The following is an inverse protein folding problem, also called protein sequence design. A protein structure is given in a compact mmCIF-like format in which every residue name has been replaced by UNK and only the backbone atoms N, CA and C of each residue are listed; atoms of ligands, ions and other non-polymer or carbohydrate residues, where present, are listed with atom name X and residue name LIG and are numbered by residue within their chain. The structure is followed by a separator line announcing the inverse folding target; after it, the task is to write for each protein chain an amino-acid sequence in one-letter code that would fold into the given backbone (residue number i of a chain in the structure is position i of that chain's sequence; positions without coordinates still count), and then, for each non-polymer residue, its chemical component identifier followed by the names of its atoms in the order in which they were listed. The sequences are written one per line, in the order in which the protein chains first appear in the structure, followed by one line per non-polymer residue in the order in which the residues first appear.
data_IF_974910254953
#
_entry.id   IF_974910254953
#
_cell.length_a   1.000
_cell.length_b   1.000
_cell.length_c   1.000
_cell.angle_alpha   90.00
_cell.angle_beta   90.00
_cell.angle_gamma   90.00
#
_symmetry.space_group_name_H-M   'P 1'
#
loop_
_entity.id
_entity.type
_entity.pdbx_description
1 polymer ?
#
# COMPACT_ATOMS: atom_id res chain seq x y z
N UNK A 1 -28.14 37.58 -36.82
CA UNK A 1 -27.96 36.19 -36.36
C UNK A 1 -26.85 35.66 -35.94
N UNK A 2 -26.04 36.08 -34.61
CA UNK A 2 -24.85 36.16 -34.21
C UNK A 2 -24.56 34.90 -33.43
N UNK A 3 -23.60 33.84 -33.68
CA UNK A 3 -23.61 32.58 -33.00
C UNK A 3 -23.04 33.11 -32.00
N UNK A 4 -23.28 32.15 -30.37
CA UNK A 4 -22.89 32.29 -29.32
C UNK A 4 -21.30 31.58 -29.28
N UNK A 5 -20.21 32.44 -28.61
CA UNK A 5 -19.33 32.12 -28.26
C UNK A 5 -18.86 30.50 -27.55
N UNK A 6 -17.82 29.64 -28.42
CA UNK A 6 -17.86 28.86 -27.89
C UNK A 6 -16.84 28.78 -26.20
N UNK A 7 -17.13 28.06 -25.52
CA UNK A 7 -16.26 27.51 -24.18
C UNK A 7 -15.15 27.07 -24.39
N UNK A 8 -14.24 28.35 -23.97
CA UNK A 8 -12.59 27.98 -23.94
C UNK A 8 -12.73 26.92 -22.93
N UNK A 9 -11.76 25.62 -23.62
CA UNK A 9 -11.30 24.56 -22.60
C UNK A 9 -10.49 24.76 -21.41
N UNK A 10 -11.26 24.27 -19.42
CA UNK A 10 -11.04 25.17 -18.99
C UNK A 10 -9.10 24.48 -18.38
N UNK A 11 -8.15 25.41 -18.93
CA UNK A 11 -6.79 25.27 -18.23
C UNK A 11 -7.04 25.07 -16.69
N UNK A 12 -5.85 23.92 -16.12
CA UNK A 12 -5.77 23.94 -14.90
C UNK A 12 -5.73 24.72 -13.98
N UNK A 13 -6.15 25.39 -13.14
CA UNK A 13 -6.22 26.64 -12.47
C UNK A 13 -4.90 26.82 -11.20
N UNK A 14 -4.00 28.04 -11.59
CA UNK A 14 -2.67 27.51 -11.04
C UNK A 14 -2.78 27.60 -9.55
N UNK A 15 -4.11 27.84 -8.87
CA UNK A 15 -4.21 28.39 -7.40
C UNK A 15 -5.06 26.75 -6.62
N UNK A 16 -5.31 25.74 -7.21
CA UNK A 16 -5.25 24.40 -6.80
C UNK A 16 -4.51 23.51 -5.69
N UNK A 17 -3.89 24.05 -4.69
CA UNK A 17 -4.04 23.31 -3.78
C UNK A 17 -4.75 22.01 -3.05
N UNK A 18 -4.57 21.02 -3.28
CA UNK A 18 -5.74 20.02 -2.91
C UNK A 18 -5.28 20.09 -1.02
N UNK A 19 -6.59 20.10 -0.35
CA UNK A 19 -6.76 19.94 1.60
C UNK A 19 -5.31 19.23 1.76
N UNK A 20 -4.52 19.23 2.99
CA UNK A 20 -3.38 18.89 2.78
C UNK A 20 -3.86 17.05 3.47
N UNK A 21 -5.24 16.66 3.69
CA UNK A 21 -5.53 15.74 3.79
C UNK A 21 -5.92 14.54 2.76
N UNK A 22 -5.65 14.72 1.71
CA UNK A 22 -5.88 14.01 0.21
C UNK A 22 -4.77 13.92 -0.14
N UNK A 23 -3.47 14.52 0.26
CA UNK A 23 -1.80 14.43 -0.01
C UNK A 23 -1.40 12.82 0.40
N UNK A 24 -0.64 12.32 -0.56
CA UNK A 24 0.12 11.08 -0.23
C UNK A 24 0.83 11.44 1.44
N UNK A 25 0.74 9.85 1.84
CA UNK A 25 1.03 9.85 3.42
C UNK A 25 2.48 9.83 3.35
N UNK A 26 3.77 10.44 3.70
CA UNK A 26 5.14 10.13 3.24
C UNK A 26 5.80 9.18 3.73
N UNK A 27 6.20 8.54 2.84
CA UNK A 27 7.39 7.41 2.73
C UNK A 27 8.39 7.20 3.70
N UNK A 28 8.46 6.25 4.13
CA UNK A 28 9.06 5.83 5.39
C UNK A 28 10.96 6.59 5.38
N UNK A 29 11.47 6.14 4.04
CA UNK A 29 12.88 6.80 3.51
C UNK A 29 13.09 8.32 3.51
N UNK A 30 11.63 8.94 3.25
CA UNK A 30 12.20 10.27 3.10
C UNK A 30 11.94 10.82 4.54
N UNK A 31 10.89 10.20 5.07
CA UNK A 31 11.20 10.44 6.73
C UNK A 31 12.42 10.18 7.53
N UNK A 32 13.05 9.21 6.96
CA UNK A 32 14.37 9.16 8.01
C UNK A 32 15.29 10.10 7.31
N UNK A 33 15.01 10.69 6.21
CA UNK A 33 16.14 11.72 5.24
C UNK A 33 15.94 12.35 6.47
N UNK A 34 14.78 13.19 6.07
CA UNK A 34 14.06 13.91 6.89
C UNK A 34 14.43 14.17 8.24
N UNK A 35 14.35 12.94 9.02
CA UNK A 35 15.01 12.80 10.29
C UNK A 35 16.44 12.78 10.99
N UNK A 36 17.11 12.76 9.65
CA UNK A 36 18.49 12.46 9.83
C UNK A 36 19.31 13.70 9.96
N UNK A 37 18.43 14.92 8.75
CA UNK A 37 18.83 15.89 8.45
C UNK A 37 18.24 16.50 9.72
N UNK A 38 17.49 16.25 10.23
CA UNK A 38 16.75 17.26 11.39
C UNK A 38 17.79 17.09 13.15
N UNK A 39 18.40 15.58 12.69
CA UNK A 39 19.17 15.42 13.70
C UNK A 39 20.80 16.17 14.11
N UNK A 40 21.09 16.53 12.79
CA UNK A 40 21.96 17.11 12.20
C UNK A 40 22.37 18.49 12.83
N UNK A 41 21.03 19.48 12.92
CA UNK A 41 20.94 20.72 13.36
C UNK A 41 20.60 20.38 14.95
N UNK A 42 19.82 19.63 15.36
CA UNK A 42 19.90 18.93 16.71
C UNK A 42 20.79 19.05 17.72
N UNK A 43 21.56 18.49 16.64
CA UNK A 43 23.32 18.17 17.66
C UNK A 43 24.11 18.57 17.66
N UNK A 44 24.45 19.34 15.96
CA UNK A 44 25.44 20.12 15.59
C UNK A 44 25.76 21.72 15.92
N UNK A 45 24.41 21.90 16.63
CA UNK A 45 24.38 23.46 17.30
C UNK A 45 24.90 23.58 18.53
N UNK A 46 24.41 22.67 19.15
CA UNK A 46 25.14 22.56 20.47
C UNK A 46 26.10 22.40 20.81
N UNK A 47 26.48 21.15 19.90
CA UNK A 47 28.27 21.19 19.83
C UNK A 47 29.17 22.05 19.19
N UNK A 48 28.69 23.15 18.17
CA UNK A 48 29.52 24.35 17.99
C UNK A 48 29.19 24.99 19.11
N UNK A 49 28.01 25.07 19.78
CA UNK A 49 27.77 26.17 21.51
C UNK A 49 29.25 26.02 22.25
N UNK A 50 29.13 24.52 22.65
CA UNK A 50 30.38 23.81 23.24
C UNK A 50 31.61 23.81 22.78
N UNK A 51 31.76 24.01 21.69
CA UNK A 51 32.86 24.38 21.21
C UNK A 51 33.49 25.92 21.58
N UNK A 52 32.49 26.75 20.52
CA UNK A 52 32.91 28.04 21.31
C UNK A 52 33.09 28.69 22.28
N UNK A 53 32.42 28.37 23.17
CA UNK A 53 31.76 28.32 24.87
C UNK A 53 33.15 27.99 25.69
N UNK A 54 33.91 26.78 24.72
CA UNK A 54 35.55 26.66 24.95
C UNK A 54 36.52 27.11 24.49
N UNK A 55 36.40 27.45 23.49
CA UNK A 55 37.48 28.97 22.57
C UNK A 55 37.85 30.34 23.83
N UNK A 56 36.47 30.24 24.00
CA UNK A 56 35.59 31.81 24.55
C UNK A 56 36.42 31.84 26.21
N UNK A 57 36.15 30.71 26.85
CA UNK A 57 36.15 30.90 28.45
C UNK A 57 37.42 29.89 29.03
N UNK A 58 38.02 29.07 27.95
CA UNK A 58 38.65 27.70 28.44
C UNK A 58 38.19 26.78 29.11
N UNK A 59 39.14 26.00 29.83
CA UNK A 59 38.79 24.99 30.79
C UNK A 59 37.96 25.22 31.74
N UNK A 60 36.70 25.57 31.59
CA UNK A 60 35.63 26.06 32.40
C UNK A 60 34.45 24.68 32.09
N UNK A 61 34.38 23.64 32.19
CA UNK A 61 33.62 22.79 32.26
C UNK A 61 32.32 23.02 32.55
N UNK A 62 32.09 23.92 34.03
CA UNK A 62 29.97 23.70 34.31
C UNK A 62 29.82 24.67 33.03
N UNK A 63 30.53 25.84 33.10
CA UNK A 63 30.20 26.84 31.74
C UNK A 63 29.45 26.47 30.52
N UNK A 64 30.90 25.53 29.94
CA UNK A 64 30.44 24.99 29.19
C UNK A 64 29.31 23.95 28.87
N UNK A 65 28.94 23.11 29.61
CA UNK A 65 27.65 22.07 30.19
C UNK A 65 27.03 22.54 29.88
N UNK A 66 26.54 24.21 31.03
CA UNK A 66 25.31 25.12 30.95
C UNK A 66 25.61 25.54 29.62
N UNK A 67 26.02 25.97 29.19
CA UNK A 67 25.92 25.94 27.34
C UNK A 67 25.30 25.51 26.25
N UNK A 68 25.51 24.40 26.57
CA UNK A 68 25.18 23.10 25.72
C UNK A 68 24.08 22.56 25.91
N UNK A 69 23.69 22.52 27.62
CA UNK A 69 22.08 22.44 27.92
C UNK A 69 21.60 23.01 27.29
N UNK A 70 21.68 24.54 27.30
CA UNK A 70 20.98 25.67 27.07
C UNK A 70 20.31 25.55 25.82
N UNK A 71 21.50 25.24 25.04
CA UNK A 71 21.65 25.41 23.55
C UNK A 71 20.57 24.08 23.10
N UNK A 72 20.72 22.80 24.31
CA UNK A 72 19.67 21.92 23.57
C UNK A 72 18.44 22.37 23.67
N UNK A 73 17.86 22.67 24.71
CA UNK A 73 16.70 22.95 25.16
C UNK A 73 15.58 24.29 23.89
N UNK A 74 16.87 25.23 23.70
CA UNK A 74 16.78 26.28 22.95
C UNK A 74 16.18 25.57 21.28
N UNK A 75 17.04 24.84 20.79
CA UNK A 75 17.08 24.10 19.37
C UNK A 75 15.65 23.30 19.43
N UNK A 76 15.66 22.84 20.26
CA UNK A 76 14.43 21.64 21.01
C UNK A 76 13.12 21.88 20.85
N UNK A 77 13.12 23.32 21.48
CA UNK A 77 11.83 24.69 21.85
C UNK A 77 11.86 25.15 20.09
N UNK A 78 12.80 25.74 20.01
CA UNK A 78 12.49 26.19 18.67
C UNK A 78 11.80 25.23 17.16
N UNK A 79 12.55 23.85 16.92
CA UNK A 79 11.94 22.89 16.49
C UNK A 79 10.94 22.35 17.06
N UNK A 80 10.15 22.34 18.02
CA UNK A 80 9.11 21.84 18.41
C UNK A 80 7.78 23.17 18.07
N UNK A 81 8.21 24.36 18.17
CA UNK A 81 7.25 25.61 17.70
C UNK A 81 7.08 25.30 16.62
N UNK A 82 8.40 25.56 15.56
CA UNK A 82 8.38 25.37 14.35
C UNK A 82 7.60 24.71 13.42
N UNK A 83 7.15 23.34 13.58
CA UNK A 83 6.81 22.32 13.60
C UNK A 83 5.12 22.34 14.13
N UNK A 84 5.14 23.11 14.93
CA UNK A 84 3.95 23.67 15.64
C UNK A 84 2.68 24.20 15.22
N UNK A 85 3.96 25.29 14.46
CA UNK A 85 3.02 26.72 13.90
C UNK A 85 2.68 26.67 12.13
N UNK A 86 3.84 25.97 11.61
CA UNK A 86 4.29 25.66 10.10
C UNK A 86 4.31 24.20 9.99
N UNK A 87 4.00 23.22 10.61
CA UNK A 87 4.42 21.71 10.42
C UNK A 87 5.32 21.53 9.75
N UNK A 88 6.09 22.51 9.91
CA UNK A 88 7.95 21.71 9.05
C UNK A 88 9.32 22.03 10.10
N UNK A 89 9.84 21.22 10.09
CA UNK A 89 11.16 21.75 10.64
C UNK A 89 11.98 21.57 9.17
N UNK A 90 13.86 21.96 9.18
CA UNK A 90 14.61 22.24 8.46
C UNK A 90 15.00 21.04 7.12
N UNK A 91 15.21 19.35 8.04
CA UNK A 91 15.33 18.29 7.11
C UNK A 91 13.76 18.24 6.47
N UNK A 92 12.47 18.52 7.20
CA UNK A 92 10.83 17.90 6.34
C UNK A 92 10.87 19.19 5.31
N UNK A 93 11.34 20.56 5.58
CA UNK A 93 10.98 21.78 4.69
C UNK A 93 11.88 21.19 2.94
N UNK A 94 13.33 20.63 3.66
CA UNK A 94 14.13 20.13 2.80
C UNK A 94 13.42 18.70 1.62
N UNK A 95 12.85 18.03 2.27
CA UNK A 95 12.39 17.21 1.39
C UNK A 95 11.39 16.98 1.16
N UNK A 96 10.32 18.59 1.05
CA UNK A 96 9.30 18.40 0.75
C UNK A 96 8.05 17.89 1.61
N UNK A 97 8.00 17.77 3.39
CA UNK A 97 7.60 17.28 4.34
C UNK A 97 6.49 17.84 4.63
N UNK A 98 5.01 18.10 4.87
CA UNK A 98 4.88 18.92 6.64
C UNK A 98 4.01 17.41 7.52
N UNK A 99 4.12 18.06 8.49
CA UNK A 99 3.36 17.83 9.61
C UNK A 99 2.00 18.13 9.69
N UNK A 100 0.92 17.39 9.87
CA UNK A 100 -0.76 18.42 9.85
C UNK A 100 -1.66 17.49 11.36
N UNK A 101 -2.49 17.72 11.09
CA UNK A 101 -3.16 17.65 12.02
C UNK A 101 -4.21 16.71 11.31
N UNK A 102 -4.26 14.99 11.83
CA UNK A 102 -4.69 13.94 10.92
C UNK A 102 -6.47 14.07 10.60
N UNK A 103 -7.34 15.44 10.63
CA UNK A 103 -8.62 15.39 10.44
C UNK A 103 -8.70 16.76 9.85
N UNK A 104 -8.18 17.77 9.91
CA UNK A 104 -8.28 19.14 9.83
C UNK A 104 -7.34 19.45 8.21
N UNK A 105 -5.46 18.75 8.14
CA UNK A 105 -4.35 18.84 7.61
C UNK A 105 -4.22 20.51 7.84
N UNK A 106 -4.77 20.90 9.15
CA UNK A 106 -3.83 22.46 9.65
C UNK A 106 -2.77 22.10 10.47
N UNK A 107 -1.76 23.21 10.59
CA UNK A 107 -0.80 23.13 11.81
C UNK A 107 -1.47 22.16 13.05
N UNK A 108 -0.49 21.41 13.80
CA UNK A 108 -1.00 21.11 14.76
C UNK A 108 -1.09 21.87 15.75
N UNK A 109 -0.54 22.89 16.05
CA UNK A 109 -0.39 24.04 16.69
C UNK A 109 1.04 23.65 17.84
N UNK A 110 1.13 24.82 18.73
CA UNK A 110 2.79 24.17 19.69
C UNK A 110 2.71 23.51 20.60
N UNK A 111 1.19 23.43 21.48
CA UNK A 111 1.17 22.66 22.52
C UNK A 111 1.11 21.03 22.03
N UNK A 112 0.20 20.65 21.21
CA UNK A 112 0.91 19.00 20.59
C UNK A 112 2.08 19.06 19.97
N UNK A 113 2.58 20.29 19.15
CA UNK A 113 4.16 19.82 18.91
C UNK A 113 5.18 20.20 19.99
N UNK A 114 4.44 20.10 20.89
CA UNK A 114 5.56 20.52 22.44
C UNK A 114 5.38 19.13 22.58
N UNK A 115 4.03 18.04 22.71
CA UNK A 115 3.90 16.56 23.71
C UNK A 115 4.71 15.70 23.02
N UNK A 116 4.28 15.93 21.40
CA UNK A 116 5.33 14.99 20.12
C UNK A 116 6.62 15.27 20.27
N UNK A 117 7.63 16.08 20.18
CA UNK A 117 8.88 16.43 20.71
C UNK A 117 9.13 16.07 22.19
N UNK A 118 8.47 16.27 23.10
CA UNK A 118 8.98 15.60 24.51
C UNK A 118 9.15 14.18 24.78
N UNK A 119 7.86 13.69 23.90
CA UNK A 119 8.36 12.11 23.49
C UNK A 119 9.07 11.51 23.31
N UNK A 120 9.64 12.34 21.84
CA UNK A 120 10.76 11.76 21.07
C UNK A 120 12.05 12.33 21.91
N UNK A 121 11.97 13.49 22.89
CA UNK A 121 13.40 13.40 23.72
C UNK A 121 13.37 12.74 24.65
N UNK A 122 12.29 12.08 25.36
CA UNK A 122 12.43 11.09 26.64
C UNK A 122 12.79 9.94 26.05
N UNK A 123 12.02 9.44 24.69
CA UNK A 123 12.63 8.38 24.37
C UNK A 123 14.24 8.33 23.82
N UNK A 124 14.94 9.25 23.21
CA UNK A 124 15.69 9.30 23.09
C UNK A 124 16.93 9.40 23.34
N UNK A 125 17.50 10.62 24.63
CA UNK A 125 18.20 11.04 25.19
C UNK A 125 18.41 9.80 26.18
N UNK A 126 17.42 9.01 27.06
CA UNK A 126 18.46 8.20 27.86
C UNK A 126 18.85 6.93 27.16
N UNK A 127 18.47 6.64 25.89
CA UNK A 127 18.58 5.42 25.08
C UNK A 127 19.43 5.53 24.28
N UNK A 128 20.06 6.67 24.03
CA UNK A 128 20.86 6.93 23.01
C UNK A 128 20.66 6.88 21.49
N UNK A 129 19.41 6.84 21.49
CA UNK A 129 18.47 7.29 20.45
C UNK A 129 17.71 5.68 20.33
N UNK A 130 17.76 4.53 20.58
CA UNK A 130 17.41 3.52 20.63
C UNK A 130 15.97 3.44 20.73
N UNK A 131 15.24 4.61 21.48
CA UNK A 131 13.80 4.18 22.07
C UNK A 131 13.41 5.35 20.79
N UNK A 132 13.94 6.09 20.33
CA UNK A 132 13.31 6.80 19.22
C UNK A 132 13.09 5.31 18.32
N UNK A 133 13.95 4.59 17.42
CA UNK A 133 13.87 3.59 16.80
C UNK A 133 12.97 2.86 16.87
N UNK A 134 12.59 2.49 18.24
CA UNK A 134 11.46 1.44 18.55
C UNK A 134 9.84 2.17 19.13
N UNK A 135 9.92 4.16 18.68
CA UNK A 135 8.92 4.68 18.45
C UNK A 135 8.66 4.60 16.66
N UNK A 136 9.81 4.78 16.33
CA UNK A 136 9.87 4.72 14.54
C UNK A 136 9.07 3.70 14.43
N UNK A 137 9.76 2.54 15.00
CA UNK A 137 8.83 0.75 13.97
C UNK A 137 7.53 0.97 14.52
N UNK A 138 6.63 1.83 15.77
CA UNK A 138 5.54 1.80 15.81
C UNK A 138 4.82 2.55 14.71
N UNK A 139 5.22 3.09 13.76
CA UNK A 139 4.76 3.97 13.12
C UNK A 139 5.04 2.77 11.70
N UNK A 140 6.16 1.58 11.38
CA UNK A 140 5.64 0.74 10.68
C UNK A 140 4.90 -0.07 10.85
N UNK A 141 4.19 -0.57 12.03
CA UNK A 141 3.42 -1.70 12.27
C UNK A 141 1.68 -0.54 12.20
N UNK A 142 1.76 0.57 12.19
CA UNK A 142 0.47 1.08 12.00
C UNK A 142 -0.51 0.35 10.92
N UNK A 143 -1.37 -0.34 10.86
CA UNK A 143 -2.39 -0.96 10.06
C UNK A 143 -3.20 0.04 9.49
N UNK A 144 -3.20 1.18 9.70
CA UNK A 144 -4.16 2.09 9.05
C UNK A 144 -3.94 3.16 7.83
N UNK A 145 -2.62 2.23 7.77
CA UNK A 145 -1.97 2.64 6.18
C UNK A 145 -1.56 4.61 6.66
N UNK A 146 -1.70 5.28 7.68
CA UNK A 146 -1.55 6.53 7.91
C UNK A 146 0.35 6.57 8.13
N UNK A 147 1.10 5.37 8.69
CA UNK A 147 2.03 5.36 9.10
C UNK A 147 2.16 6.22 10.24
N UNK A 148 1.59 6.41 11.23
CA UNK A 148 2.04 7.29 12.36
C UNK A 148 2.53 6.87 13.54
N UNK A 149 3.54 7.04 13.94
CA UNK A 149 3.98 6.62 15.04
C UNK A 149 3.16 7.03 16.62
N UNK A 150 3.71 6.16 18.00
CA UNK A 150 2.85 6.41 18.80
C UNK A 150 2.91 7.98 19.38
N UNK A 151 4.15 8.84 19.21
CA UNK A 151 4.25 10.04 18.81
C UNK A 151 3.47 10.96 18.33
N UNK A 152 2.96 10.43 17.08
CA UNK A 152 1.90 10.90 16.04
C UNK A 152 0.44 11.00 16.69
N UNK A 153 0.01 9.80 17.55
CA UNK A 153 -1.09 9.43 18.03
C UNK A 153 -1.43 10.08 18.67
N UNK A 154 -0.52 10.68 19.81
CA UNK A 154 -0.51 11.42 20.84
C UNK A 154 -1.13 12.59 20.36
N UNK A 155 -0.13 12.92 19.16
CA UNK A 155 -0.01 14.45 18.92
C UNK A 155 -1.37 14.78 17.87
N UNK A 156 -2.05 13.57 17.50
CA UNK A 156 -3.40 13.60 16.45
C UNK A 156 -2.49 14.32 15.34
N UNK A 157 -1.11 14.04 14.84
CA UNK A 157 -0.49 14.15 13.76
C UNK A 157 -0.33 13.37 12.56
N UNK A 158 -0.07 14.02 11.44
CA UNK A 158 0.28 12.80 10.40
C UNK A 158 1.34 13.75 9.59
N UNK A 159 2.54 12.78 8.66
CA UNK A 159 3.32 13.00 8.13
C UNK A 159 3.20 13.34 6.26
N UNK A 160 2.45 14.27 5.76
CA UNK A 160 2.06 14.17 4.29
C UNK A 160 3.16 14.50 3.06
N UNK A 161 3.42 14.49 2.04
CA UNK A 161 4.58 14.81 1.46
C UNK A 161 3.34 16.18 0.59
N UNK A 162 3.70 17.07 0.49
CA UNK A 162 3.28 18.30 -0.05
C UNK A 162 4.03 18.59 -1.78
N UNK A 163 5.07 17.60 -2.36
CA UNK A 163 5.51 18.04 -3.21
C UNK A 163 4.36 17.86 -4.34
N UNK A 164 4.17 18.19 -5.65
CA UNK A 164 3.26 17.49 -6.54
C UNK A 164 3.46 16.77 -6.84
N UNK A 165 2.65 15.74 -7.36
CA UNK A 165 3.27 14.64 -7.70
C UNK A 165 3.78 14.92 -8.93
N UNK A 166 5.29 14.24 -9.05
CA UNK A 166 5.30 14.31 -10.69
C UNK A 166 4.46 13.92 -11.68
N UNK A 167 3.73 15.02 -12.48
CA UNK A 167 3.43 14.46 -13.38
C UNK A 167 4.18 13.22 -13.91
N UNK A 168 3.90 12.13 -14.35
CA UNK A 168 4.11 11.57 -15.71
C UNK A 168 4.12 11.77 -16.44
N UNK A 169 4.79 12.66 -16.94
CA UNK A 169 5.14 13.08 -18.69
C UNK A 169 5.36 11.72 -19.10
N UNK A 170 4.62 11.45 -19.84
CA UNK A 170 4.31 10.40 -20.85
C UNK A 170 5.19 10.63 -22.15
N UNK A 171 6.43 10.50 -21.62
CA UNK A 171 7.53 10.64 -22.51
C UNK A 171 7.53 9.50 -23.64
N UNK A 172 7.08 10.00 -24.59
CA UNK A 172 7.30 9.42 -26.28
C UNK A 172 5.89 8.55 -26.42
N UNK A 173 4.60 8.43 -25.89
CA UNK A 173 3.82 7.87 -27.35
C UNK A 173 3.53 9.15 -28.36
N UNK A 174 5.17 8.72 -29.22
CA UNK A 174 4.88 9.57 -30.59
C UNK A 174 5.59 8.35 -30.98
N UNK A 175 4.68 8.16 -32.21
CA UNK A 175 5.02 7.28 -33.52
C UNK A 175 4.89 5.62 -33.11
N UNK A 176 3.83 5.46 -32.97
CA UNK A 176 2.47 4.22 -33.62
C UNK A 176 1.93 5.04 -34.63
N UNK A 177 2.32 3.76 -35.80
CA UNK A 177 1.24 4.34 -36.93
C UNK A 177 -0.55 3.59 -36.32
N UNK A 178 -1.09 4.98 -36.72
CA UNK A 178 -2.66 4.59 -36.33
C UNK A 178 -2.85 3.46 -37.37
N UNK A 179 -3.47 2.73 -37.00
CA UNK A 179 -4.30 1.55 -37.71
C UNK A 179 -5.39 2.32 -38.03
N UNK A 180 -5.71 2.77 -39.03
CA UNK A 180 -7.30 2.79 -39.90
C UNK A 180 -7.71 1.37 -39.44
N UNK A 181 -8.91 1.02 -38.15
CA UNK A 181 -9.96 0.55 -38.71
C UNK A 181 -11.37 0.67 -39.32
N UNK A 182 -11.32 -0.04 -40.17
CA UNK A 182 -12.51 -0.01 -41.61
C UNK A 182 -13.64 0.07 -40.66
N UNK A 183 -14.87 0.54 -40.24
CA UNK A 183 -15.68 0.57 -39.42
C UNK A 183 -16.68 -0.11 -40.41
N UNK A 184 -16.83 -0.68 -41.67
CA UNK A 184 -17.48 -0.92 -43.03
C UNK A 184 -18.21 -2.37 -42.43
N UNK A 185 -17.63 -3.36 -41.70
CA UNK A 185 -17.67 -4.98 -41.34
C UNK A 185 -18.34 -4.89 -39.95
N UNK A 186 -19.68 -3.96 -39.63
CA UNK A 186 -20.58 -4.60 -38.62
C UNK A 186 -21.83 -4.11 -38.87
N UNK A 187 -21.92 -6.10 -39.22
CA UNK A 187 -23.20 -6.29 -39.96
C UNK A 187 -24.11 -6.34 -37.97
N UNK A 188 -24.78 -6.18 -38.17
CA UNK A 188 -26.08 -6.05 -37.09
C UNK A 188 -26.46 -7.33 -36.34
N UNK A 189 -25.81 -7.74 -35.29
CA UNK A 189 -27.28 -8.92 -34.52
C UNK A 189 -28.06 -7.35 -33.54
N UNK A 190 -29.44 -7.61 -33.99
CA UNK A 190 -30.53 -6.82 -33.00
C UNK A 190 -29.97 -7.68 -31.49
N UNK A 191 -30.37 -7.03 -30.17
CA UNK A 191 -30.04 -6.75 -29.19
C UNK A 191 -31.70 -6.68 -28.53
N UNK A 192 -32.56 -7.68 -28.23
CA UNK A 192 -33.59 -7.35 -27.31
C UNK A 192 -34.18 -6.17 -26.67
N UNK A 193 -35.17 -5.50 -26.87
CA UNK A 193 -35.75 -4.57 -26.47
C UNK A 193 -35.24 -4.77 -24.63
N UNK A 194 -34.66 -3.62 -23.70
CA UNK A 194 -34.09 -3.84 -22.42
C UNK A 194 -35.57 -2.32 -22.05
N UNK A 195 -36.42 -2.42 -21.57
CA UNK A 195 -37.46 -2.24 -20.79
C UNK A 195 -36.74 -1.33 -19.43
N UNK A 196 -37.12 0.12 -19.81
CA UNK A 196 -36.47 1.48 -19.12
C UNK A 196 -37.07 1.22 -17.78
N UNK A 197 -36.29 1.03 -16.66
CA UNK A 197 -36.74 1.45 -15.10
C UNK A 197 -36.69 2.59 -15.20
N UNK A 198 -37.65 3.23 -14.76
CA UNK A 198 -38.05 4.32 -14.02
C UNK A 198 -37.16 4.85 -12.72
N UNK A 199 -36.48 5.50 -12.66
CA UNK A 199 -35.37 5.91 -11.43
C UNK A 199 -36.62 6.02 -10.01
N UNK A 200 -36.21 5.91 -9.02
CA UNK A 200 -37.44 6.53 -7.85
C UNK A 200 -36.77 7.50 -7.76
N UNK A 201 -37.67 8.95 -7.56
CA UNK A 201 -37.80 10.07 -7.02
C UNK A 201 -37.20 9.97 -5.63
N UNK A 202 -35.89 9.94 -4.98
CA UNK A 202 -36.03 10.30 -3.60
C UNK A 202 -36.23 11.51 -3.14
N UNK A 203 -37.15 11.01 -2.09
CA UNK A 203 -37.91 12.13 -1.49
C UNK A 203 -36.86 12.81 -0.62
N UNK A 204 -36.73 14.11 -1.35
CA UNK A 204 -36.31 15.59 0.22
C UNK A 204 -37.08 15.74 0.62
N UNK A 205 -37.04 14.79 2.37
CA UNK A 205 -38.24 15.17 3.14
C UNK A 205 -37.70 14.60 4.42
N UNK A 206 -36.46 14.35 5.14
CA UNK A 206 -35.91 14.30 6.11
C UNK A 206 -34.22 14.60 6.34
N UNK A 207 -34.87 16.28 6.43
CA UNK A 207 -33.52 17.05 7.01
C UNK A 207 -34.55 18.42 7.84
N UNK A 208 -35.33 18.36 8.18
CA UNK A 208 -36.06 19.27 8.81
C UNK A 208 -36.77 18.37 10.30
N UNK A 209 -36.33 17.68 11.10
CA UNK A 209 -36.55 17.09 12.20
C UNK A 209 -35.77 16.19 12.72
N UNK A 210 -35.18 16.93 13.58
CA UNK A 210 -34.62 17.00 14.64
C UNK A 210 -34.31 18.54 15.32
N UNK A 211 -35.38 18.33 16.30
CA UNK A 211 -34.89 20.48 17.10
C UNK A 211 -34.88 19.39 18.44
N UNK A 212 -34.16 19.85 19.34
CA UNK A 212 -33.04 19.53 20.32
C UNK A 212 -34.39 19.18 21.73
N UNK A 213 -33.84 18.81 22.49
CA UNK A 213 -34.43 19.07 23.93
C UNK A 213 -33.20 19.34 24.94
N UNK A 214 -32.92 19.79 25.55
CA UNK A 214 -32.51 20.81 26.61
C UNK A 214 -32.65 19.34 27.82
N UNK A 215 -31.85 18.62 28.55
CA UNK A 215 -32.17 17.84 29.99
C UNK A 215 -30.88 17.74 30.64
N UNK A 216 -31.12 18.42 31.86
CA UNK A 216 -30.43 17.80 33.13
C UNK A 216 -29.24 16.97 33.47
N UNK A 217 -27.93 17.43 33.75
CA UNK A 217 -27.05 16.45 34.65
C UNK A 217 -26.78 15.82 35.83
N UNK A 218 -26.90 14.58 36.32
CA UNK A 218 -26.89 14.51 37.07
C UNK A 218 -25.19 13.96 38.00
N UNK A 219 -25.14 14.10 38.85
CA UNK A 219 -23.74 14.21 39.93
C UNK A 219 -23.32 12.41 40.00
N UNK A 220 -22.07 11.97 40.18
CA UNK A 220 -21.68 10.96 40.54
C UNK A 220 -21.86 10.91 42.09
N UNK A 221 -22.64 9.56 42.10
CA UNK A 221 -22.23 8.60 43.71
C UNK A 221 -21.03 7.68 43.47
N UNK A 222 -20.24 7.15 44.25
CA UNK A 222 -19.17 6.16 44.14
C UNK A 222 -19.72 5.02 44.02
N UNK A 223 -19.24 4.15 43.14
CA UNK A 223 -19.15 2.81 43.00
C UNK A 223 -18.14 1.99 43.82
N UNK A 224 -18.57 1.39 44.29
CA UNK A 224 -17.81 0.19 45.35
C UNK A 224 -17.25 -1.40 44.33
N UNK A 225 -15.97 -1.19 44.80
CA UNK A 225 -15.08 -2.33 43.79
C UNK A 225 -15.51 -3.41 43.77
N UNK A 226 -15.77 -4.19 42.79
CA UNK A 226 -15.54 -5.33 42.66
C UNK A 226 -14.47 -6.41 43.54
N UNK A 227 -15.06 -7.80 44.07
CA UNK A 227 -13.83 -8.43 44.68
C UNK A 227 -13.66 -9.48 43.18
N UNK A 228 -12.50 -10.50 43.32
CA UNK A 228 -12.26 -11.14 42.51
C UNK A 228 -12.84 -12.76 42.54
N UNK A 229 -13.47 -13.16 41.51
CA UNK A 229 -14.32 -14.27 41.61
C UNK A 229 -13.35 -15.41 40.78
N UNK A 230 -13.16 -16.73 41.28
CA UNK A 230 -12.40 -17.62 41.01
C UNK A 230 -12.57 -18.14 39.07
N UNK A 231 -11.79 -18.74 38.68
CA UNK A 231 -11.85 -19.66 37.34
C UNK A 231 -13.05 -20.98 37.73
N UNK A 232 -13.51 -20.86 36.52
CA UNK A 232 -14.19 -22.59 36.31
C UNK A 232 -13.47 -23.66 36.24
N UNK A 233 -13.31 -24.32 36.47
CA UNK A 233 -12.44 -25.56 35.99
C UNK A 233 -13.14 -26.41 34.89
N UNK A 234 -12.50 -27.02 33.70
CA UNK A 234 -13.31 -27.53 32.14
C UNK A 234 -13.64 -29.14 32.99
N UNK A 235 -14.93 -29.24 32.79
CA UNK A 235 -15.17 -30.68 32.77
C UNK A 235 -15.14 -31.67 31.45
N UNK A 236 -14.60 -32.67 31.38
CA UNK A 236 -13.99 -33.71 30.41
C UNK A 236 -15.38 -34.64 29.61
N UNK A 237 -15.45 -34.36 28.39
CA UNK A 237 -16.30 -34.51 27.80
C UNK A 237 -15.65 -36.34 27.38
N UNK A 238 -16.40 -37.18 27.04
CA UNK A 238 -16.19 -38.91 26.88
C UNK A 238 -15.41 -39.04 25.27
N UNK A 239 -14.37 -39.83 25.32
CA UNK A 239 -14.08 -40.42 24.71
C UNK A 239 -14.82 -41.45 23.44
N UNK A 240 -15.30 -41.66 21.84
CA UNK A 240 -15.20 -42.87 21.71
C UNK A 240 -14.23 -42.71 20.19
N UNK A 241 -13.51 -44.21 20.08
CA UNK A 241 -12.79 -44.71 19.41
C UNK A 241 -12.53 -44.58 18.26
N UNK A 242 -12.10 -44.59 17.21
CA UNK A 242 -11.21 -44.71 15.60
C UNK A 242 -10.96 -46.25 16.25
N UNK A 243 -11.13 -47.35 14.58
CA UNK A 243 -10.50 -48.25 14.35
C UNK A 243 -10.10 -48.21 12.64
N UNK A 244 -8.94 -49.12 12.23
CA UNK A 244 -7.98 -48.35 11.11
C UNK A 244 -8.27 -49.35 10.12
N UNK A 245 -7.24 -49.25 9.04
CA UNK A 245 -7.90 -49.55 7.17
C UNK A 245 -7.37 -51.07 6.94
N UNK A 246 -7.47 -51.03 5.33
CA UNK A 246 -7.04 -52.04 5.37
C UNK A 246 -7.02 -51.94 3.03
N UNK A 247 -5.70 -52.71 2.65
CA UNK A 247 -5.05 -52.37 1.93
C UNK A 247 -5.63 -53.00 0.30
N UNK A 248 -5.13 -52.61 -0.85
CA UNK A 248 -4.99 -53.29 -2.16
C UNK A 248 -4.62 -54.33 -2.14
N UNK A 249 -4.99 -55.03 -3.49
CA UNK A 249 -3.59 -55.02 -4.37
C UNK A 249 -4.26 -55.21 -6.09
N UNK A 250 -2.90 -54.10 -6.91
CA UNK A 250 -2.92 -54.67 -8.14
C UNK A 250 -2.76 -56.16 -8.67
N UNK A 251 -3.40 -55.99 -10.24
CA UNK A 251 -1.92 -56.24 -11.33
C UNK A 251 -2.95 -55.91 -12.30
N UNK A 252 -1.62 -55.26 -13.34
CA UNK A 252 -1.53 -54.67 -15.06
C UNK A 252 -0.66 -56.40 -15.50
N UNK A 253 0.12 -56.42 -16.38
CA UNK A 253 -0.41 -55.28 -17.62
C UNK A 253 -0.85 -56.14 -18.99
N UNK A 254 -0.81 -55.46 -20.04
CA UNK A 254 -0.74 -56.05 -21.66
C UNK A 254 -1.15 -56.66 -22.48
N UNK A 255 -1.85 -56.21 -23.59
CA UNK A 255 -1.06 -56.18 -25.00
C UNK A 255 -2.23 -56.07 -26.52
N UNK A 256 -1.67 -55.49 -26.98
CA UNK A 256 -2.18 -54.47 -28.70
C UNK A 256 -2.69 -55.08 -29.60
N UNK A 257 -3.26 -55.11 -30.94
CA UNK A 257 -4.29 -55.59 -31.70
C UNK A 257 -3.80 -55.99 -32.98
N UNK A 258 -4.74 -56.32 -33.99
CA UNK A 258 -4.84 -55.45 -35.17
C UNK A 258 -6.41 -55.64 -35.68
N UNK A 259 -6.47 -54.40 -37.04
CA UNK A 259 -6.67 -54.06 -38.02
C UNK A 259 -8.56 -54.96 -38.44
N UNK A 260 -9.45 -54.08 -38.76
CA UNK A 260 -10.09 -54.14 -40.39
C UNK A 260 -10.64 -52.44 -40.50
N UNK A 261 -10.87 -52.15 -42.04
CA UNK A 261 -10.77 -50.98 -42.57
C UNK A 261 -11.42 -50.13 -43.21
N UNK A 262 -11.35 -48.98 -43.50
CA UNK A 262 -11.38 -48.16 -44.97
C UNK A 262 -12.50 -47.23 -44.66
N UNK A 263 -13.06 -46.07 -44.43
CA UNK A 263 -13.70 -44.83 -46.00
C UNK A 263 -12.62 -43.78 -45.65
N UNK A 264 -12.11 -43.61 -47.02
CA UNK A 264 -11.50 -42.48 -47.60
C UNK A 264 -12.58 -41.50 -48.64
N UNK A 265 -12.40 -40.34 -48.00
CA UNK A 265 -13.12 -39.25 -48.76
C UNK A 265 -11.87 -37.99 -48.88
N UNK A 266 -12.10 -37.33 -50.25
CA UNK A 266 -10.88 -36.11 -50.14
C UNK A 266 -10.71 -35.20 -49.46
N UNK A 267 -9.55 -34.26 -49.59
CA UNK A 267 -9.91 -32.90 -48.71
C UNK A 267 -9.91 -32.62 -49.63
N UNK A 268 -10.78 -30.95 -48.79
CA UNK A 268 -10.96 -29.43 -49.50
C UNK A 268 -9.64 -28.11 -48.67
N UNK A 269 -8.76 -27.84 -49.85
CA UNK A 269 -8.79 -26.41 -49.85
C UNK A 269 -7.52 -26.05 -48.64
N UNK A 270 -6.11 -25.87 -48.53
CA UNK A 270 -5.22 -25.55 -48.44
C UNK A 270 -6.00 -23.62 -47.96
N UNK A 271 -6.42 -23.55 -46.94
CA UNK A 271 -6.19 -22.27 -46.17
C UNK A 271 -5.01 -21.62 -45.99
N UNK A 272 -4.73 -20.75 -47.31
CA UNK A 272 -3.49 -19.69 -46.79
C UNK A 272 -3.37 -19.70 -45.63
N UNK A 273 -2.29 -20.06 -45.22
CA UNK A 273 -1.54 -19.84 -43.79
C UNK A 273 -1.69 -18.28 -44.04
N UNK A 274 -2.31 -17.28 -43.18
CA UNK A 274 -2.21 -16.51 -42.98
C UNK A 274 -1.17 -16.44 -41.91
N UNK A 275 0.14 -15.56 -42.12
CA UNK A 275 0.94 -15.36 -41.13
C UNK A 275 0.77 -15.77 -39.38
N UNK A 276 1.00 -16.43 -39.02
CA UNK A 276 -0.03 -16.84 -37.54
C UNK A 276 1.16 -15.61 -36.89
N UNK A 277 -0.35 -15.18 -36.34
CA UNK A 277 0.61 -14.57 -34.78
C UNK A 277 1.43 -15.42 -33.70
N UNK A 278 2.22 -14.97 -33.78
CA UNK A 278 3.03 -15.66 -32.90
C UNK A 278 2.62 -16.11 -31.50
N UNK A 279 2.64 -17.52 -31.31
CA UNK A 279 1.84 -18.09 -29.84
C UNK A 279 2.35 -16.99 -28.99
N UNK A 280 1.54 -16.61 -28.07
CA UNK A 280 1.48 -15.58 -27.27
C UNK A 280 2.48 -15.95 -26.63
N UNK A 281 3.43 -15.41 -25.77
CA UNK A 281 4.63 -16.07 -24.80
C UNK A 281 3.70 -17.00 -23.55
N UNK A 282 4.10 -18.28 -23.40
CA UNK A 282 3.22 -18.74 -22.21
C UNK A 282 4.34 -18.64 -21.25
N UNK A 283 3.92 -18.48 -19.83
CA UNK A 283 4.15 -17.61 -18.14
C UNK A 283 3.88 -18.87 -17.41
N UNK A 284 5.23 -19.11 -17.32
CA UNK A 284 5.28 -20.45 -15.72
C UNK A 284 5.62 -19.42 -14.67
N UNK A 285 4.87 -19.86 -13.94
CA UNK A 285 5.80 -19.27 -12.05
C UNK A 285 5.62 -20.31 -11.62
N UNK A 286 6.98 -19.91 -10.54
CA UNK A 286 7.35 -20.93 -9.57
C UNK A 286 7.67 -19.86 -8.14
N UNK A 287 6.36 -20.97 -7.11
CA UNK A 287 6.02 -20.02 -5.87
C UNK A 287 7.40 -21.19 -4.92
N UNK A 288 7.84 -20.13 -3.81
CA UNK A 288 8.62 -20.81 -2.77
C UNK A 288 8.81 -22.09 -2.74
N UNK A 289 7.10 -22.68 -2.04
CA UNK A 289 7.06 -24.30 -1.86
C UNK A 289 7.07 -24.93 -3.15
N UNK A 290 7.74 -24.82 -4.33
CA UNK A 290 8.12 -25.38 -5.36
C UNK A 290 6.89 -25.70 -5.96
N UNK A 291 5.44 -25.13 -5.90
CA UNK A 291 4.99 -24.95 -6.66
C UNK A 291 4.88 -24.68 -7.84
N UNK A 292 4.33 -24.80 -9.34
CA UNK A 292 4.76 -24.11 -10.48
C UNK A 292 3.32 -24.57 -11.60
N UNK A 293 3.06 -23.77 -11.66
CA UNK A 293 1.66 -23.62 -13.20
C UNK A 293 2.07 -22.73 -14.44
N UNK A 294 1.72 -22.91 -15.09
CA UNK A 294 1.31 -21.96 -16.67
C UNK A 294 0.01 -20.81 -16.16
N UNK A 295 0.85 -19.85 -16.52
CA UNK A 295 -0.51 -18.63 -16.35
C UNK A 295 -1.17 -18.74 -17.28
N UNK A 296 -2.46 -18.72 -17.30
CA UNK A 296 -3.60 -18.90 -18.83
C UNK A 296 -4.10 -17.79 -18.37
N UNK A 297 -4.21 -17.02 -17.37
CA UNK A 297 -5.17 -16.54 -17.27
C UNK A 297 -4.95 -15.19 -15.58
N UNK A 298 -5.97 -14.68 -15.05
CA UNK A 298 -5.56 -13.58 -13.96
C UNK A 298 -5.80 -14.65 -12.37
N UNK A 299 -4.39 -14.34 -11.48
CA UNK A 299 -4.11 -15.29 -10.55
C UNK A 299 -4.31 -14.65 -9.78
N UNK A 300 -4.82 -14.68 -8.59
CA UNK A 300 -4.68 -13.96 -7.58
C UNK A 300 -3.96 -14.62 -6.08
N UNK A 301 -2.83 -14.08 -5.57
CA UNK A 301 -2.06 -14.84 -4.78
C UNK A 301 -2.47 -13.62 -3.07
N UNK A 302 -2.45 -14.79 -2.30
CA UNK A 302 -2.07 -14.19 -0.63
C UNK A 302 -2.57 -15.04 0.32
N UNK A 303 -2.92 -14.92 1.92
CA UNK A 303 -3.22 -15.96 2.68
C UNK A 303 -4.62 -16.58 2.52
N UNK A 304 -5.13 -15.78 1.99
CA UNK A 304 -6.67 -16.22 1.93
C UNK A 304 -7.29 -15.23 0.59
N UNK A 305 -6.74 -15.57 -0.35
CA UNK A 305 -7.17 -15.07 -1.83
C UNK A 305 -8.66 -15.34 -1.74
N UNK A 306 -9.16 -14.05 -2.05
CA UNK A 306 -10.43 -14.15 -2.23
C UNK A 306 -11.09 -12.92 -3.37
N UNK A 307 -11.68 -13.16 -4.85
CA UNK A 307 -11.89 -12.89 -6.24
C UNK A 307 -12.96 -11.60 -5.45
N UNK A 308 -12.78 -9.78 -6.18
CA UNK A 308 -14.23 -9.31 -6.33
C UNK A 308 -15.37 -9.45 -6.90
N UNK A 309 -16.64 -9.24 -6.32
CA UNK A 309 -17.71 -9.12 -7.16
C UNK A 309 -17.86 -8.93 -8.83
N UNK A 310 -18.13 -9.91 -9.53
CA UNK A 310 -17.69 -9.48 -10.90
C UNK A 310 -16.60 -9.80 -11.26
N UNK A 311 -15.13 -10.16 -10.65
CA UNK A 311 -14.41 -10.44 -11.07
C UNK A 311 -13.88 -11.61 -11.61
N UNK A 312 -13.18 -11.79 -13.08
CA UNK A 312 -13.01 -13.03 -13.78
C UNK A 312 -11.67 -13.69 -13.30
N UNK A 313 -11.23 -14.25 -12.55
CA UNK A 313 -10.06 -14.75 -11.91
C UNK A 313 -9.95 -16.68 -12.37
N UNK A 314 -9.11 -16.71 -12.88
CA UNK A 314 -8.72 -18.10 -13.18
C UNK A 314 -8.01 -18.88 -12.10
N UNK A 315 -7.29 -18.18 -11.47
CA UNK A 315 -6.66 -19.28 -10.39
C UNK A 315 -6.60 -18.57 -8.92
N UNK A 316 -6.83 -19.29 -7.82
CA UNK A 316 -6.53 -18.71 -6.87
C UNK A 316 -5.23 -19.18 -5.70
N UNK A 317 -4.25 -18.86 -5.40
CA UNK A 317 -3.14 -19.02 -4.65
C UNK A 317 -2.70 -18.72 -3.30
N UNK A 318 -3.76 -19.61 -2.37
CA UNK A 318 -2.96 -19.48 -1.09
C UNK A 318 -1.51 -19.75 -0.40
N UNK A 319 -1.07 -18.56 0.26
CA UNK A 319 0.44 -18.10 -0.02
C UNK A 319 0.70 -18.44 2.06
N UNK A 320 1.08 -19.67 2.66
CA UNK A 320 1.11 -19.54 4.41
C UNK A 320 2.33 -18.99 4.30
N UNK A 321 2.17 -17.61 5.04
CA UNK A 321 2.91 -16.82 5.48
C UNK A 321 2.97 -16.86 7.25
N UNK A 322 3.91 -17.36 7.37
CA UNK A 322 4.42 -17.89 8.89
C UNK A 322 4.44 -16.36 9.91
N UNK A 323 4.70 -15.04 10.01
CA UNK A 323 4.51 -13.99 10.43
C UNK A 323 3.46 -12.98 9.79
N UNK A 324 2.31 -13.77 9.42
CA UNK A 324 1.34 -13.16 8.42
C UNK A 324 1.28 -11.37 7.81
N UNK A 325 2.44 -11.59 7.17
CA UNK A 325 3.08 -10.74 6.39
C UNK A 325 2.53 -10.71 5.17
N UNK A 326 2.05 -11.46 4.61
CA UNK A 326 0.71 -12.02 3.37
C UNK A 326 0.03 -11.83 3.36
N UNK A 327 -0.53 -10.17 2.90
CA UNK A 327 -2.46 -9.83 3.09
C UNK A 327 -3.25 -10.98 2.28
N UNK A 328 -5.01 -11.25 3.00
CA UNK A 328 -5.64 -12.03 2.05
C UNK A 328 -5.52 -11.82 0.86
N UNK A 329 -6.10 -11.20 -0.03
CA UNK A 329 -5.82 -10.54 -1.87
C UNK A 329 -4.23 -9.71 -1.93
N UNK A 330 -3.12 -10.32 -1.70
CA UNK A 330 -1.78 -9.53 -1.41
C UNK A 330 -1.73 -8.78 -2.62
N UNK A 331 -1.40 -9.99 -3.88
CA UNK A 331 -1.63 -9.33 -5.59
C UNK A 331 -2.03 -10.25 -6.34
N UNK A 332 -2.30 -9.39 -7.52
CA UNK A 332 -2.82 -9.98 -8.45
C UNK A 332 -1.46 -10.29 -9.88
N UNK A 333 -1.46 -11.08 -10.82
CA UNK A 333 -1.01 -11.66 -11.70
C UNK A 333 -1.52 -12.10 -12.62
N UNK A 334 -1.05 -11.55 -14.26
CA UNK A 334 -1.68 -12.27 -15.39
C UNK A 334 -1.00 -12.07 -16.59
N UNK A 335 -1.24 -12.24 -17.76
CA UNK A 335 -1.45 -12.40 -19.05
C UNK A 335 -2.37 -10.89 -19.54
N UNK A 336 -1.62 -9.99 -19.81
CA UNK A 336 -1.79 -8.61 -20.35
C UNK A 336 -2.30 -8.61 -22.05
N UNK A 337 -3.50 -7.87 -22.44
CA UNK A 337 -3.48 -8.02 -23.79
C UNK A 337 -2.39 -8.42 -24.92
N UNK A 338 -1.09 -7.54 -24.36
CA UNK A 338 -0.04 -7.72 -26.18
C UNK A 338 0.73 -8.64 -25.38
N UNK A 339 0.00 -10.25 -24.16
CA UNK A 339 0.61 -11.67 -23.83
C UNK A 339 1.96 -11.06 -23.22
N UNK A 340 2.48 -10.11 -22.91
CA UNK A 340 3.44 -9.74 -21.40
C UNK A 340 2.71 -10.31 -20.12
N UNK A 341 3.45 -10.75 -19.01
CA UNK A 341 3.06 -11.29 -17.94
C UNK A 341 2.93 -9.81 -17.07
N UNK A 342 2.05 -9.54 -16.45
CA UNK A 342 1.69 -7.99 -15.54
C UNK A 342 1.26 -8.41 -14.20
N UNK A 343 2.10 -8.00 -12.98
CA UNK A 343 2.25 -8.24 -11.57
C UNK A 343 1.59 -6.98 -10.90
N UNK A 344 0.39 -6.77 -10.52
CA UNK A 344 -0.34 -5.88 -9.67
C UNK A 344 -0.37 -5.52 -7.88
N UNK A 345 0.30 -5.05 -7.48
CA UNK A 345 -0.49 -5.15 -5.84
C UNK A 345 -1.74 -4.59 -5.27
N UNK A 346 -2.37 -5.37 -4.64
CA UNK A 346 -3.93 -5.49 -4.41
C UNK A 346 -3.66 -4.05 -3.05
N UNK A 347 -3.19 -3.35 -3.11
CA UNK A 347 -3.20 -2.88 -1.49
C UNK A 347 -3.00 -3.59 -0.37
N UNK A 348 -1.60 -4.47 -0.54
CA UNK A 348 -1.08 -5.07 0.27
C UNK A 348 -0.52 -4.42 1.15
N UNK A 349 -0.36 -4.58 2.78
CA UNK A 349 0.06 -3.60 4.11
C UNK A 349 1.81 -3.39 3.78
N UNK A 350 2.32 -5.37 3.73
CA UNK A 350 3.48 -5.03 3.19
C UNK A 350 4.37 -4.47 2.37
N UNK A 351 3.24 -4.02 1.40
CA UNK A 351 3.82 -4.08 -0.19
C UNK A 351 4.67 -5.53 -0.86
N UNK A 352 4.40 -5.08 -2.43
CA UNK A 352 5.41 -6.06 -3.22
C UNK A 352 6.21 -5.43 -3.71
N UNK A 353 7.65 -6.55 -4.07
CA UNK A 353 8.83 -6.18 -4.95
C UNK A 353 8.86 -6.54 -5.58
N UNK A 354 9.04 -6.10 -6.92
CA UNK A 354 10.02 -6.79 -8.07
C UNK A 354 11.30 -6.60 -7.94
N UNK A 355 11.99 -8.00 -7.95
CA UNK A 355 13.77 -8.10 -8.19
C UNK A 355 14.02 -8.63 -9.59
N UNK A 356 14.09 -7.41 -10.31
CA UNK A 356 15.16 -7.89 -11.28
C UNK A 356 16.62 -7.75 -11.39
N UNK A 357 17.09 -8.96 -12.10
CA UNK A 357 18.77 -8.82 -12.29
C UNK A 357 19.49 -8.28 -10.41
N UNK A 358 18.65 -8.66 -9.59
CA UNK A 358 19.42 -7.88 -8.62
C UNK A 358 19.09 -7.10 -7.98
N UNK A 359 18.20 -6.33 -8.95
CA UNK A 359 17.51 -4.52 -8.77
C UNK A 359 16.51 -4.74 -8.08
N UNK A 360 16.38 -4.42 -7.08
CA UNK A 360 14.56 -4.60 -5.76
C UNK A 360 14.07 -2.66 -6.39
N UNK A 361 12.78 -2.84 -6.77
CA UNK A 361 11.71 -1.89 -7.17
C UNK A 361 10.26 -2.64 -5.94
N UNK A 362 9.90 -1.31 -5.47
CA UNK A 362 8.76 -1.41 -4.90
C UNK A 362 7.17 -1.32 -6.03
N UNK A 363 6.61 -2.11 -6.20
CA UNK A 363 5.41 -2.06 -6.62
C UNK A 363 4.54 -1.10 -6.27
N UNK A 364 4.25 -0.10 -6.84
CA UNK A 364 3.04 1.08 -6.32
C UNK A 364 1.41 -0.06 -6.25
N UNK A 365 0.77 0.11 -5.74
CA UNK A 365 -1.00 -0.40 -5.25
C UNK A 365 -1.74 0.02 -6.44
N UNK A 366 -2.35 -0.85 -6.97
CA UNK A 366 -2.89 -0.81 -7.97
C UNK A 366 -2.48 -0.46 -9.30
N UNK A 367 -1.49 -0.18 -9.48
CA UNK A 367 -0.35 -0.21 -10.23
C UNK A 367 0.10 -1.27 -11.41
N UNK A 368 -0.35 -1.39 -12.51
CA UNK A 368 0.74 -2.99 -13.17
C UNK A 368 2.11 -2.78 -13.80
N UNK A 369 2.84 -3.80 -13.13
CA UNK A 369 3.88 -3.67 -13.53
C UNK A 369 4.32 -5.28 -14.58
N UNK A 370 5.01 -4.52 -16.31
CA UNK A 370 5.59 -6.24 -16.95
C UNK A 370 6.85 -6.49 -15.96
N UNK A 371 6.20 -8.21 -16.24
CA UNK A 371 7.05 -8.82 -15.75
C UNK A 371 8.32 -9.48 -17.06
N UNK A 372 9.26 -9.87 -16.64
CA UNK A 372 10.32 -10.02 -17.70
C UNK A 372 10.88 -11.54 -17.19
N UNK A 373 11.32 -12.57 -18.26
CA UNK A 373 11.50 -13.56 -17.49
C UNK A 373 13.00 -13.73 -16.93
N UNK A 374 12.78 -14.58 -15.61
CA UNK A 374 13.71 -14.52 -14.76
C UNK A 374 13.18 -13.69 -13.42
N UNK A 375 12.01 -12.69 -13.97
CA UNK A 375 12.13 -11.78 -12.28
C UNK A 375 11.74 -12.71 -11.28
N UNK A 376 11.97 -12.14 -10.04
CA UNK A 376 11.35 -12.61 -8.94
C UNK A 376 10.54 -11.70 -8.17
N UNK A 377 9.47 -11.90 -7.40
CA UNK A 377 8.18 -10.73 -6.71
C UNK A 377 8.11 -11.36 -5.38
N UNK A 378 8.37 -10.40 -4.49
CA UNK A 378 8.32 -11.12 -3.05
C UNK A 378 7.25 -10.24 -2.84
N UNK A 379 6.25 -11.20 -1.76
CA UNK A 379 5.22 -10.62 -0.84
C UNK A 379 5.36 -11.63 0.17
N UNK A 380 5.59 -10.16 1.23
CA UNK A 380 6.23 -10.16 2.43
C UNK A 380 7.41 -11.06 2.57
N UNK A 381 6.94 -12.14 2.83
CA UNK A 381 8.11 -13.55 3.52
C UNK A 381 7.75 -14.70 2.16
N UNK A 382 7.19 -14.48 1.41
CA UNK A 382 7.18 -15.50 0.36
C UNK A 382 7.30 -14.75 -0.95
N UNK A 383 8.12 -15.91 -1.80
CA UNK A 383 8.39 -15.10 -3.13
C UNK A 383 8.28 -15.94 -4.44
N UNK A 384 7.63 -15.22 -5.56
CA UNK A 384 7.90 -16.13 -7.23
C UNK A 384 8.51 -15.91 -7.99
N UNK A 385 9.36 -16.68 -8.66
CA UNK A 385 9.58 -16.30 -9.56
C UNK A 385 9.06 -16.81 -11.40
N UNK A 386 9.49 -15.65 -12.38
CA UNK A 386 8.62 -15.88 -13.13
C UNK A 386 9.51 -16.46 -14.47
N UNK A 387 9.02 -17.67 -15.48
CA UNK A 387 10.05 -17.70 -16.55
C UNK A 387 8.65 -17.83 -17.77
N UNK A 388 9.78 -17.14 -19.27
CA UNK A 388 8.75 -17.61 -20.40
C UNK A 388 9.56 -19.02 -20.72
N UNK A 389 7.98 -19.92 -21.07
CA UNK A 389 7.81 -21.14 -21.84
C UNK A 389 8.26 -20.39 -23.34
N UNK A 390 9.08 -20.78 -24.10
CA UNK A 390 9.33 -20.30 -25.51
C UNK A 390 8.86 -21.09 -26.40
#
# INVERSE_FOLDING_TARGET
MSLPPTPRPYGPRPDWQPPLTQLPVAQLERRFQAFAIDRLFSWGIPALVGVLTWVALGDEPWSIVAAVVIALVVVWLAMAIAIGVNGSSPGKAARGLRVVHHGTGTPIGAGPALVRSLVLALSGLPTFGIGVATLAWTAVEDRGSQRRGWHDHLAGSVVVDVRPAPEVQEEGQQDAPRHIVNLTAMRLVPAPPVEALVPPTRSVEHSMRRQAPAQSVPRPMPQSAPQPTSPPMPQPAPQHAAPPPMSAPMPAPMQVPPSAPRHAAPPPASQHLAPGSPPAPRWRVRFDDGQSFTVDGVVLVGRRPEPRAGEDVSRLVPLASADMSVSKTHAQFGPAADGALVVMDRGSTNGSTLVRQGVSRQLSPGRAATLVDGDTVVFGDRHMVVSREG
#
